data_IF_296997750616
#
_entry.id   IF_296997750616
#
_cell.length_a   1.000
_cell.length_b   1.000
_cell.length_c   1.000
_cell.angle_alpha   90.00
_cell.angle_beta   90.00
_cell.angle_gamma   90.00
#
_symmetry.space_group_name_H-M   'P 1'
#
loop_
_entity.id
_entity.type
_entity.pdbx_description
1 polymer ?
#
# COMPACT_ATOMS: atom_id res chain seq x y z
N UNK A 1 -13.42 -10.96 14.66
CA UNK A 1 -13.69 -9.78 13.75
C UNK A 1 -13.08 -8.55 13.36
N UNK A 2 -12.43 -7.54 14.47
CA UNK A 2 -12.19 -6.39 14.82
C UNK A 2 -10.54 -6.64 13.56
N UNK A 3 -9.83 -7.75 14.48
CA UNK A 3 -8.52 -7.78 13.96
C UNK A 3 -8.14 -7.36 12.55
N UNK A 4 -9.34 -8.36 11.42
CA UNK A 4 -8.84 -8.45 10.39
C UNK A 4 -9.12 -6.93 9.45
N UNK A 5 -10.06 -6.35 9.84
CA UNK A 5 -10.38 -4.92 9.56
C UNK A 5 -8.97 -4.04 9.76
N UNK A 6 -8.45 -4.15 10.56
CA UNK A 6 -6.97 -3.45 11.87
C UNK A 6 -6.38 -3.45 10.77
N UNK A 7 -6.25 -4.86 10.30
CA UNK A 7 -4.96 -5.49 9.20
C UNK A 7 -5.24 -4.57 7.90
N UNK A 8 -6.36 -4.32 7.49
CA UNK A 8 -6.70 -3.38 5.97
C UNK A 8 -5.93 -2.33 6.24
N UNK A 9 -6.14 -1.38 7.13
CA UNK A 9 -5.73 -0.28 7.59
C UNK A 9 -4.02 0.03 7.98
N UNK A 10 -3.62 -0.65 8.83
CA UNK A 10 -2.48 -0.28 9.56
C UNK A 10 -1.76 -1.96 9.73
N UNK A 11 -1.52 -2.47 8.65
CA UNK A 11 -0.90 -3.90 9.23
C UNK A 11 0.16 -3.97 9.85
N UNK A 12 1.26 -3.28 9.70
CA UNK A 12 2.29 -2.90 10.97
C UNK A 12 1.87 -3.18 12.15
N UNK A 13 0.77 -2.69 12.71
CA UNK A 13 0.54 -2.34 13.99
C UNK A 13 -0.47 -3.57 14.35
N UNK A 14 -0.96 -4.28 13.89
CA UNK A 14 -2.43 -5.12 13.80
C UNK A 14 -1.08 -6.14 14.76
N UNK A 15 -0.39 -6.96 14.33
CA UNK A 15 0.57 -8.02 15.20
C UNK A 15 0.73 -7.86 16.64
N UNK A 16 1.04 -5.84 16.97
CA UNK A 16 0.79 -5.82 18.21
C UNK A 16 -0.27 -5.79 19.01
N UNK A 17 -1.17 -5.80 19.16
CA UNK A 17 -2.63 -6.18 19.57
C UNK A 17 -2.84 -7.59 19.66
N UNK A 18 -2.14 -8.49 19.03
CA UNK A 18 -2.85 -9.76 18.39
C UNK A 18 -2.44 -10.54 20.11
N UNK A 19 -1.62 -10.54 20.95
CA UNK A 19 -1.40 -10.87 22.45
C UNK A 19 -2.51 -10.64 23.63
N UNK A 20 -2.57 -9.34 23.31
CA UNK A 20 -3.86 -8.23 23.98
C UNK A 20 -5.21 -9.10 23.99
N UNK A 21 -5.08 -9.62 22.54
CA UNK A 21 -6.57 -10.49 22.40
C UNK A 21 -6.65 -11.65 22.32
N UNK A 22 -5.43 -12.38 23.21
CA UNK A 22 -5.41 -13.75 23.83
C UNK A 22 -5.37 -14.46 22.26
N UNK A 23 -4.97 -14.02 20.99
CA UNK A 23 -4.95 -14.94 19.71
C UNK A 23 -3.31 -15.58 20.29
N UNK A 24 -3.41 -16.65 19.37
CA UNK A 24 -2.09 -17.33 18.98
C UNK A 24 -1.25 -17.00 18.18
N UNK A 25 0.37 -17.24 18.32
CA UNK A 25 1.00 -16.75 17.17
C UNK A 25 0.49 -16.96 15.71
N UNK A 26 0.15 -17.99 15.20
CA UNK A 26 -0.37 -18.16 13.96
C UNK A 26 -1.92 -17.82 13.58
N UNK A 27 -2.13 -17.82 14.47
CA UNK A 27 -3.84 -16.99 14.51
C UNK A 27 -3.67 -15.51 13.98
N UNK A 28 -2.67 -14.99 14.72
CA UNK A 28 -2.56 -13.63 14.69
C UNK A 28 -1.74 -13.32 13.28
N UNK A 29 -0.37 -14.56 12.76
CA UNK A 29 -0.03 -14.66 11.74
C UNK A 29 -1.02 -14.49 10.62
N UNK A 30 -2.00 -15.54 10.76
CA UNK A 30 -3.19 -15.61 9.24
C UNK A 30 -3.75 -14.72 9.02
N UNK A 31 -4.09 -14.32 10.27
CA UNK A 31 -5.17 -13.00 10.50
C UNK A 31 -4.27 -12.29 9.79
N UNK A 32 -3.36 -11.34 9.72
CA UNK A 32 -2.57 -10.32 9.51
C UNK A 32 -2.58 -10.39 7.53
N UNK A 33 -1.91 -11.28 7.36
CA UNK A 33 -1.00 -11.41 6.08
C UNK A 33 -2.58 -11.81 5.34
N UNK A 34 -3.84 -12.33 5.57
CA UNK A 34 -4.25 -12.46 4.78
C UNK A 34 -5.45 -11.21 4.63
N UNK A 35 -5.68 -10.30 6.00
CA UNK A 35 -6.35 -8.90 5.83
C UNK A 35 -5.60 -8.20 4.99
N UNK A 36 -4.40 -8.18 5.17
CA UNK A 36 -2.78 -7.58 4.23
C UNK A 36 -3.37 -7.80 2.82
N UNK A 37 -3.44 -9.28 2.33
CA UNK A 37 -3.22 -9.34 0.87
C UNK A 37 -4.64 -9.16 0.51
N UNK A 38 -5.69 -9.23 1.32
CA UNK A 38 -7.08 -8.81 0.88
C UNK A 38 -7.30 -7.72 -0.03
N UNK A 39 -6.60 -7.07 1.10
CA UNK A 39 -6.57 -5.36 0.94
C UNK A 39 -5.70 -5.09 0.01
N UNK A 40 -4.39 -5.62 -0.45
CA UNK A 40 -3.76 -5.15 -1.44
C UNK A 40 -3.72 -6.10 -2.83
N UNK A 41 -4.84 -6.77 -2.88
CA UNK A 41 -5.24 -7.57 -4.17
C UNK A 41 -6.38 -6.50 -4.16
N UNK A 42 -7.22 -6.01 -3.94
CA UNK A 42 -8.71 -5.45 -3.61
C UNK A 42 -7.61 -4.14 -4.42
N UNK A 43 -6.54 -2.92 -3.73
CA UNK A 43 -6.62 -2.02 -3.99
C UNK A 43 -5.72 -1.76 -5.05
N UNK A 44 -4.78 -3.00 -5.10
CA UNK A 44 -3.46 -3.01 -6.32
C UNK A 44 -4.14 -3.02 -7.91
N UNK A 45 -5.30 -3.94 -7.74
CA UNK A 45 -5.90 -3.99 -8.67
C UNK A 45 -7.26 -2.98 -8.95
N UNK A 46 -7.62 -2.71 -8.23
CA UNK A 46 -8.95 -1.27 -7.96
C UNK A 46 -8.09 -0.04 -8.49
N UNK A 47 -6.59 0.30 -8.25
CA UNK A 47 -5.95 1.28 -8.47
C UNK A 47 -6.11 1.83 -9.86
N UNK A 48 -6.29 0.40 -10.36
CA UNK A 48 -6.38 1.20 -12.04
C UNK A 48 -7.91 1.66 -12.73
N UNK A 49 -8.97 1.57 -11.74
CA UNK A 49 -10.36 1.87 -11.91
C UNK A 49 -10.44 3.65 -11.17
N UNK A 50 -9.59 3.59 -10.11
CA UNK A 50 -9.84 5.11 -9.73
C UNK A 50 -8.79 5.76 -9.97
N UNK A 51 -7.41 5.42 -11.24
CA UNK A 51 -6.78 6.22 -12.04
C UNK A 51 -7.44 6.68 -13.12
N UNK A 52 -7.97 5.86 -13.57
CA UNK A 52 -9.16 6.00 -14.85
C UNK A 52 -9.90 6.98 -14.63
N UNK A 53 -11.09 6.92 -13.72
CA UNK A 53 -11.84 7.80 -13.46
C UNK A 53 -11.35 9.19 -12.46
N UNK A 54 -10.28 9.27 -11.95
CA UNK A 54 -9.08 10.52 -11.60
C UNK A 54 -8.82 11.26 -12.73
N UNK A 55 -7.87 10.83 -13.98
CA UNK A 55 -7.81 11.25 -15.15
C UNK A 55 -8.73 11.89 -16.30
N UNK A 56 -9.78 11.09 -16.15
CA UNK A 56 -11.14 11.56 -16.87
C UNK A 56 -11.62 12.90 -16.28
N UNK A 57 -12.14 12.85 -15.08
CA UNK A 57 -12.71 13.62 -14.48
C UNK A 57 -11.63 14.86 -14.42
N UNK A 58 -10.24 15.23 -14.37
CA UNK A 58 -9.60 15.89 -14.96
C UNK A 58 -9.38 16.58 -16.30
N UNK A 59 -9.23 15.55 -17.01
CA UNK A 59 -9.79 15.93 -18.48
C UNK A 59 -10.68 16.69 -18.88
N UNK A 60 -12.20 16.16 -17.79
CA UNK A 60 -13.31 16.95 -18.38
C UNK A 60 -13.23 18.55 -17.52
N UNK A 61 -12.42 18.61 -16.47
CA UNK A 61 -12.41 19.80 -15.92
C UNK A 61 -11.55 21.07 -17.19
N UNK A 62 -10.46 20.08 -17.54
CA UNK A 62 -9.18 21.10 -18.76
C UNK A 62 -10.43 21.31 -19.19
N UNK A 63 -11.14 20.10 -20.20
CA UNK A 63 -11.53 20.82 -21.36
C UNK A 63 -13.16 21.65 -21.19
N UNK A 64 -13.61 21.75 -19.69
CA UNK A 64 -14.66 22.92 -19.31
C UNK A 64 -13.75 23.88 -19.23
N UNK A 65 -12.80 23.94 -18.84
CA UNK A 65 -12.39 25.29 -18.52
C UNK A 65 -11.75 26.06 -19.96
N UNK A 66 -11.38 25.00 -20.77
CA UNK A 66 -10.80 25.36 -22.30
C UNK A 66 -11.98 26.16 -23.15
N UNK A 67 -13.02 25.50 -22.84
CA UNK A 67 -14.73 25.80 -23.41
C UNK A 67 -15.01 27.80 -22.63
N UNK A 68 -14.35 27.29 -21.21
CA UNK A 68 -14.33 28.89 -20.56
C UNK A 68 -13.44 29.70 -20.99
N UNK A 69 -13.00 29.42 -21.93
CA UNK A 69 -11.61 30.87 -22.27
C UNK A 69 -10.64 30.97 -21.33
N UNK A 70 -10.49 29.90 -20.06
CA UNK A 70 -9.72 30.07 -19.32
C UNK A 70 -8.01 29.51 -19.51
N UNK A 71 -6.57 30.22 -18.69
CA UNK A 71 -6.11 30.17 -19.27
C UNK A 71 -5.15 29.14 -18.57
N UNK A 72 -4.83 27.72 -18.59
CA UNK A 72 -4.77 26.50 -18.15
C UNK A 72 -3.37 26.71 -17.74
N UNK A 73 -3.12 27.08 -15.99
CA UNK A 73 -1.68 26.57 -15.32
C UNK A 73 -1.35 25.71 -15.67
N UNK A 74 -0.09 24.57 -16.56
CA UNK A 74 0.13 23.41 -16.38
C UNK A 74 0.51 23.12 -15.06
N UNK A 75 -0.06 21.71 -14.70
CA UNK A 75 0.02 21.19 -13.02
C UNK A 75 1.38 20.72 -13.06
N UNK A 76 1.79 20.96 -12.17
CA UNK A 76 3.56 20.38 -12.07
C UNK A 76 3.47 18.90 -12.51
N UNK A 77 4.10 17.94 -12.80
CA UNK A 77 4.19 16.93 -13.46
C UNK A 77 5.07 16.33 -12.45
N UNK A 78 6.06 17.36 -11.63
CA UNK A 78 7.48 16.48 -10.59
C UNK A 78 6.32 17.37 -9.49
N UNK A 79 5.15 16.75 -8.35
CA UNK A 79 5.45 16.78 -7.20
C UNK A 79 6.44 16.10 -6.48
N UNK A 80 6.22 17.14 -5.03
CA UNK A 80 7.17 16.63 -3.96
C UNK A 80 6.70 15.31 -3.68
N UNK A 81 5.47 14.85 -4.03
CA UNK A 81 5.78 13.54 -3.60
C UNK A 81 6.38 12.91 -4.89
N UNK A 82 5.87 13.36 -6.18
CA UNK A 82 6.64 12.16 -7.48
C UNK A 82 8.21 12.20 -7.54
N UNK A 83 8.60 13.64 -6.65
CA UNK A 83 9.84 13.53 -6.38
C UNK A 83 10.26 12.59 -5.76
N UNK A 84 9.74 12.77 -4.52
CA UNK A 84 9.87 11.34 -3.42
C UNK A 84 9.92 9.94 -3.73
N UNK A 85 9.02 9.51 -4.71
CA UNK A 85 8.74 8.35 -5.08
C UNK A 85 9.85 7.93 -6.31
N UNK A 86 10.59 8.78 -6.78
CA UNK A 86 11.82 8.70 -7.86
C UNK A 86 12.70 8.63 -7.28
N UNK A 87 12.71 9.37 -5.93
CA UNK A 87 14.31 9.34 -5.52
C UNK A 87 14.16 7.91 -4.74
N UNK A 88 13.23 7.08 -4.57
CA UNK A 88 12.83 6.17 -3.44
C UNK A 88 13.03 4.79 -4.30
N UNK A 89 13.15 4.78 -5.92
CA UNK A 89 12.87 4.26 -7.05
C UNK A 89 14.36 4.20 -7.43
N UNK A 90 14.85 5.07 -7.16
CA UNK A 90 16.66 5.15 -7.47
C UNK A 90 17.70 4.34 -6.44
N UNK A 91 16.41 4.84 -5.03
CA UNK A 91 18.10 4.14 -3.93
C UNK A 91 17.44 2.63 -3.86
N UNK A 92 16.21 2.14 -3.66
CA UNK A 92 15.42 0.83 -3.25
C UNK A 92 15.01 -0.53 -4.29
N UNK A 93 14.88 0.57 -5.45
CA UNK A 93 14.46 -0.11 -6.61
C UNK A 93 12.68 -0.72 -6.51
N UNK A 94 12.46 -1.48 -7.54
CA UNK A 94 11.14 -2.35 -7.20
C UNK A 94 10.89 -3.13 -6.27
N UNK A 95 11.90 -4.04 -5.84
CA UNK A 95 11.74 -4.88 -4.92
C UNK A 95 11.42 -4.44 -3.96
N UNK A 96 12.32 -3.03 -3.52
CA UNK A 96 12.38 -2.28 -2.30
C UNK A 96 10.92 -1.66 -1.97
N UNK A 97 10.76 -0.95 -3.31
CA UNK A 97 9.18 -0.47 -2.52
C UNK A 97 7.95 -1.50 -2.68
N UNK A 98 7.66 -2.70 -3.49
CA UNK A 98 6.98 -3.36 -3.51
C UNK A 98 6.94 -4.26 -2.02
N UNK A 99 8.30 -3.89 -1.44
CA UNK A 99 7.60 -4.63 -0.08
C UNK A 99 7.88 -3.76 0.65
N UNK A 100 7.86 -2.58 0.96
CA UNK A 100 7.85 -1.21 2.07
C UNK A 100 6.69 -0.65 1.61
N UNK A 101 6.51 0.12 0.83
CA UNK A 101 5.18 0.78 0.47
C UNK A 101 4.00 0.62 1.16
N UNK A 102 3.53 -1.05 0.89
CA UNK A 102 2.72 -0.99 1.49
C UNK A 102 2.88 -1.68 2.78
N UNK A 103 3.77 -1.26 4.04
CA UNK A 103 3.86 -1.37 5.15
C UNK A 103 3.86 -0.24 5.84
N UNK A 104 4.59 0.80 5.04
CA UNK A 104 4.99 2.19 5.94
C UNK A 104 3.62 3.06 5.32
N UNK A 105 3.33 3.35 4.33
CA UNK A 105 2.32 4.36 3.80
C UNK A 105 0.62 3.50 3.86
N UNK A 106 0.83 1.98 4.65
CA UNK A 106 -0.90 1.61 4.64
C UNK A 106 -0.81 0.70 3.48
N UNK A 107 -1.68 -0.24 3.78
CA UNK A 107 -1.90 -1.45 2.50
C UNK A 107 -2.52 -0.58 1.63
N UNK A 108 -3.58 -0.06 1.75
CA UNK A 108 -4.67 0.37 0.47
C UNK A 108 -3.56 1.36 -0.33
N UNK A 109 -3.10 2.70 0.58
CA UNK A 109 -2.69 3.28 -0.30
C UNK A 109 -1.12 3.04 -0.92
N UNK A 110 -0.26 2.27 -0.13
CA UNK A 110 0.99 1.76 -0.68
C UNK A 110 0.66 0.74 -1.71
N UNK A 111 -0.27 -0.29 -1.88
CA UNK A 111 -0.71 -0.94 -2.65
C UNK A 111 -1.06 -0.02 -4.37
N UNK A 112 -1.75 0.88 -4.36
CA UNK A 112 -2.57 1.87 -5.07
C UNK A 112 -0.75 2.46 -5.76
N UNK A 113 -0.29 3.36 -4.67
CA UNK A 113 1.27 3.60 -5.22
C UNK A 113 2.21 2.97 -5.97
N UNK A 114 2.58 1.36 -5.25
CA UNK A 114 2.97 0.23 -6.43
C UNK A 114 2.47 -0.12 -7.28
N UNK A 115 1.15 0.04 -7.43
CA UNK A 115 0.10 -0.09 -8.44
C UNK A 115 0.21 1.01 -10.15
N UNK A 116 0.32 2.35 -9.23
CA UNK A 116 0.42 3.20 -10.36
C UNK A 116 1.95 3.45 -10.67
N UNK A 117 3.54 3.40 -9.90
CA UNK A 117 4.32 3.40 -10.89
C UNK A 117 4.77 1.76 -11.04
N UNK A 118 4.90 0.49 -10.74
CA UNK A 118 5.02 -0.47 -11.25
C UNK A 118 4.35 -1.63 -11.80
N UNK A 119 3.14 -1.50 -12.09
CA UNK A 119 2.34 -2.15 -12.40
C UNK A 119 2.60 -2.65 -13.83
N UNK A 120 3.30 -2.03 -14.48
CA UNK A 120 3.64 -2.54 -16.14
C UNK A 120 4.94 -3.44 -15.73
N UNK A 121 5.47 -3.87 -14.48
CA UNK A 121 6.34 -5.02 -14.43
C UNK A 121 5.17 -6.07 -13.66
N UNK A 122 5.45 -7.05 -14.32
CA UNK A 122 4.46 -7.97 -13.86
C UNK A 122 5.64 -8.94 -12.53
N UNK A 123 6.38 -8.69 -11.82
CA UNK A 123 6.87 -9.42 -10.81
C UNK A 123 6.52 -8.23 -9.63
N UNK A 124 5.91 -7.81 -9.94
CA UNK A 124 5.34 -6.27 -8.95
C UNK A 124 4.39 -6.41 -7.65
N UNK A 125 3.38 -7.38 -8.12
CA UNK A 125 2.02 -8.00 -7.72
C UNK A 125 2.69 -9.61 -6.85
N UNK A 126 3.86 -10.53 -7.47
CA UNK A 126 4.12 -11.11 -6.61
C UNK A 126 5.47 -10.54 -5.43
N UNK A 127 6.39 -9.83 -5.36
CA UNK A 127 6.94 -8.93 -4.50
C UNK A 127 6.31 -8.63 -3.64
N UNK A 128 4.95 -7.67 -3.74
CA UNK A 128 4.03 -7.37 -2.22
C UNK A 128 3.76 -8.35 -1.75
N UNK A 129 3.07 -9.17 -2.38
CA UNK A 129 2.63 -10.59 -1.70
C UNK A 129 3.79 -11.41 -0.48
N UNK A 130 5.23 -11.60 -1.41
CA UNK A 130 6.12 -11.81 -0.80
C UNK A 130 6.69 -11.01 0.55
N UNK A 131 6.64 -9.75 0.04
CA UNK A 131 6.72 -8.32 1.24
C UNK A 131 5.93 -8.86 2.12
N UNK A 132 4.35 -8.84 2.06
CA UNK A 132 3.48 -9.29 3.31
C UNK A 132 3.78 -10.66 4.23
N UNK A 133 4.36 -11.82 3.35
CA UNK A 133 4.57 -12.76 4.12
C UNK A 133 5.60 -12.58 5.26
N UNK A 134 6.68 -11.90 4.51
CA UNK A 134 7.76 -11.67 5.11
C UNK A 134 8.08 -10.62 6.39
N UNK A 135 7.02 -9.84 6.05
CA UNK A 135 6.92 -8.77 6.80
C UNK A 135 5.87 -9.07 8.23
N UNK A 136 5.29 -9.84 7.98
CA UNK A 136 4.22 -10.53 8.85
C UNK A 136 4.63 -11.36 9.69
N UNK A 137 6.18 -11.89 9.49
CA UNK A 137 6.51 -12.87 10.30
C UNK A 137 7.63 -12.16 10.93
N UNK A 138 7.99 -11.21 10.40
CA UNK A 138 8.90 -10.00 11.46
C UNK A 138 8.24 -10.14 12.23
N UNK A 139 7.23 -9.16 11.84
CA UNK A 139 6.47 -8.09 12.78
C UNK A 139 5.56 -9.11 14.31
N UNK A 140 5.25 -10.21 13.83
CA UNK A 140 4.44 -11.16 14.66
C UNK A 140 5.25 -11.92 15.48
N UNK A 141 6.49 -11.77 14.79
CA UNK A 141 8.28 -12.77 15.86
C UNK A 141 8.11 -11.60 16.75
N UNK A 142 8.43 -10.91 16.51
CA UNK A 142 8.75 -9.34 17.34
C UNK A 142 7.60 -9.47 18.41
N UNK A 143 6.73 -8.96 17.78
CA UNK A 143 5.37 -8.82 18.88
C UNK A 143 5.54 -9.70 20.62
N UNK A 144 5.23 -11.56 19.63
CA UNK A 144 5.25 -12.66 20.71
C UNK A 144 6.54 -12.78 21.42
N UNK A 145 7.70 -12.63 20.80
CA UNK A 145 8.94 -12.55 21.85
C UNK A 145 9.25 -11.31 22.39
N UNK A 146 8.62 -9.94 22.42
CA UNK A 146 8.26 -9.41 22.89
C UNK A 146 7.79 -9.56 24.52
N UNK A 147 6.23 -10.13 24.05
CA UNK A 147 5.32 -10.62 25.20
C UNK A 147 5.60 -11.95 25.80
N UNK A 148 6.77 -12.62 25.09
CA UNK A 148 7.26 -13.79 26.30
C UNK A 148 8.37 -13.43 26.94
N UNK A 149 8.56 -12.20 26.85
CA UNK A 149 9.93 -11.79 27.91
C UNK A 149 9.21 -10.51 28.89
N UNK A 150 8.01 -10.26 28.79
CA UNK A 150 7.41 -9.61 30.24
C UNK A 150 6.43 -10.16 31.00
#
# INVERSE_FOLDING_TARGET
>A
MSFFLLSTIKFLFTPFAGPAAGLNFWETYFSCVLGGLFSAFFFFYFSSFFMKRYQEKKRNKIEQALKEGKTLIPKKTFTKTNKLIVRLKRKFGIVGISFYAPLFLSVPIGSIITAKFFRHDKRTFPLVILGMFKNGLITTGITYLFTSLF
#
